data_IF_822115619152
#
_entry.id   IF_822115619152
#
_cell.length_a   1.000
_cell.length_b   1.000
_cell.length_c   1.000
_cell.angle_alpha   90.00
_cell.angle_beta   90.00
_cell.angle_gamma   90.00
#
_symmetry.space_group_name_H-M   'P 1'
#
loop_
_entity.id
_entity.type
_entity.pdbx_description
1 polymer ?
#
# COMPACT_ATOMS: atom_id res chain seq x y z
N UNK A 1 7.56 -9.89 60.92
CA UNK A 1 7.42 -10.85 59.81
C UNK A 1 8.09 -10.04 58.67
N UNK A 2 9.03 -9.86 58.17
CA UNK A 2 9.97 -9.11 57.17
C UNK A 2 9.41 -9.18 56.02
N UNK A 3 9.67 -8.12 55.11
CA UNK A 3 9.02 -8.65 53.94
C UNK A 3 10.18 -9.08 52.88
N UNK A 4 9.96 -9.94 52.11
CA UNK A 4 10.70 -10.81 51.48
C UNK A 4 11.00 -10.17 49.99
N UNK A 5 11.77 -9.30 49.99
CA UNK A 5 12.24 -8.41 48.73
C UNK A 5 13.32 -9.12 48.20
N UNK A 6 12.09 -9.90 46.90
CA UNK A 6 12.49 -11.03 46.32
C UNK A 6 11.80 -11.17 44.75
N UNK A 7 10.98 -9.71 43.95
CA UNK A 7 10.68 -10.26 42.99
C UNK A 7 10.56 -9.35 41.61
N UNK A 8 11.95 -8.78 41.85
CA UNK A 8 12.23 -7.90 40.39
C UNK A 8 13.27 -8.55 39.62
N UNK A 9 13.07 -9.29 38.37
CA UNK A 9 14.06 -10.09 38.14
C UNK A 9 13.73 -10.76 36.54
N UNK A 10 12.70 -10.07 35.75
CA UNK A 10 12.05 -11.21 35.04
C UNK A 10 11.98 -10.22 33.78
N UNK A 11 12.83 -9.33 33.36
CA UNK A 11 12.99 -9.03 31.84
C UNK A 11 12.37 -10.20 30.63
N UNK A 12 11.84 -9.77 30.24
CA UNK A 12 10.74 -10.89 29.40
C UNK A 12 11.44 -10.52 27.96
N UNK A 13 13.01 -11.16 27.66
CA UNK A 13 13.44 -11.13 26.41
C UNK A 13 13.03 -12.31 25.68
N UNK A 14 12.18 -11.81 24.78
CA UNK A 14 11.71 -13.02 24.03
C UNK A 14 12.68 -12.97 22.78
N UNK A 15 13.46 -14.28 22.78
CA UNK A 15 14.80 -14.52 21.90
C UNK A 15 14.23 -15.51 21.09
N UNK A 16 14.43 -15.30 19.64
CA UNK A 16 13.58 -16.19 19.01
C UNK A 16 14.71 -17.29 18.79
N UNK A 17 14.24 -18.46 19.08
CA UNK A 17 15.13 -19.44 19.08
C UNK A 17 15.41 -19.80 17.43
N UNK A 18 16.42 -19.51 16.83
CA UNK A 18 17.08 -19.84 15.55
C UNK A 18 18.17 -21.18 15.90
N UNK A 19 18.29 -22.04 15.48
CA UNK A 19 18.43 -23.28 15.78
C UNK A 19 20.02 -23.38 15.76
N UNK A 20 20.59 -24.45 16.26
CA UNK A 20 21.89 -24.66 16.55
C UNK A 20 22.96 -23.94 15.33
N UNK A 21 23.69 -23.23 15.80
CA UNK A 21 25.26 -23.33 14.91
C UNK A 21 25.98 -21.78 15.57
N UNK A 22 26.91 -22.02 17.03
CA UNK A 22 28.49 -21.33 16.91
C UNK A 22 28.34 -20.24 17.38
N UNK A 23 28.70 -20.07 18.43
CA UNK A 23 29.24 -18.50 19.08
C UNK A 23 30.36 -17.91 18.66
N UNK A 24 29.92 -16.74 18.20
CA UNK A 24 30.74 -15.79 18.08
C UNK A 24 30.58 -14.54 18.95
N UNK A 25 31.96 -14.09 19.22
CA UNK A 25 31.94 -13.24 20.51
C UNK A 25 31.09 -11.88 20.65
N UNK A 26 30.86 -11.35 21.58
CA UNK A 26 30.33 -10.24 22.33
C UNK A 26 31.38 -9.07 21.51
N UNK A 27 31.27 -8.52 20.75
CA UNK A 27 31.51 -7.24 20.16
C UNK A 27 30.12 -6.36 21.10
N UNK A 28 30.53 -5.57 21.97
CA UNK A 28 29.44 -4.53 22.23
C UNK A 28 29.63 -3.44 20.54
N UNK A 29 28.66 -3.45 19.67
CA UNK A 29 28.39 -2.29 18.70
C UNK A 29 27.14 -1.87 19.55
N UNK A 30 27.58 -0.91 20.11
CA UNK A 30 26.71 0.30 20.30
C UNK A 30 26.10 0.70 19.65
N UNK A 31 25.28 -0.16 18.39
CA UNK A 31 24.06 0.88 17.12
C UNK A 31 23.51 1.87 18.43
N UNK A 32 23.34 3.10 17.47
CA UNK A 32 23.08 3.86 17.74
C UNK A 32 21.50 4.16 17.44
N UNK A 33 20.44 3.49 17.93
CA UNK A 33 19.18 3.19 17.35
C UNK A 33 18.63 4.46 16.88
N UNK A 34 18.71 5.52 16.33
CA UNK A 34 18.38 6.65 15.95
C UNK A 34 16.35 6.30 15.65
N UNK A 35 16.27 7.09 16.61
CA UNK A 35 14.67 6.98 17.19
C UNK A 35 14.08 7.34 15.74
N UNK A 36 13.27 6.45 14.67
CA UNK A 36 12.69 6.58 14.11
C UNK A 36 11.60 7.64 13.98
N UNK A 37 11.60 8.45 13.94
CA UNK A 37 9.97 9.64 14.05
C UNK A 37 9.56 9.06 13.22
N UNK A 38 8.07 9.56 12.90
CA UNK A 38 7.07 9.64 11.93
C UNK A 38 7.21 10.58 10.72
N UNK A 39 7.29 10.02 9.32
CA UNK A 39 8.20 11.36 8.44
C UNK A 39 7.57 11.09 7.23
N UNK A 40 7.99 11.44 6.42
CA UNK A 40 7.58 10.97 4.67
C UNK A 40 8.37 12.14 3.75
N UNK A 41 9.32 11.10 3.27
CA UNK A 41 10.36 11.74 2.65
C UNK A 41 10.27 11.40 1.12
N UNK A 42 10.96 12.79 0.68
CA UNK A 42 11.09 12.42 -1.21
C UNK A 42 12.36 11.64 -1.63
N UNK A 43 12.55 10.55 -2.17
CA UNK A 43 13.96 9.97 -2.92
C UNK A 43 13.67 10.58 -3.83
N UNK A 44 12.85 10.59 -4.87
CA UNK A 44 12.84 11.13 -6.46
C UNK A 44 11.92 10.74 -7.37
N UNK A 45 11.79 11.20 -8.53
CA UNK A 45 10.24 11.10 -9.06
C UNK A 45 10.37 9.83 -10.30
N UNK A 46 9.84 9.12 -10.58
CA UNK A 46 9.88 8.35 -11.70
C UNK A 46 8.62 8.24 -12.65
N UNK A 47 8.65 7.46 -13.78
CA UNK A 47 7.62 7.90 -14.62
C UNK A 47 6.11 7.13 -14.37
N UNK A 48 4.85 7.42 -14.12
CA UNK A 48 3.84 6.88 -13.94
C UNK A 48 3.75 5.61 -14.67
N UNK A 49 4.11 5.19 -15.75
CA UNK A 49 4.15 3.93 -16.58
C UNK A 49 5.05 3.10 -15.59
N UNK A 50 6.06 3.10 -14.73
CA UNK A 50 6.69 2.26 -14.11
C UNK A 50 5.65 1.45 -13.05
N UNK A 51 4.89 2.63 -12.38
CA UNK A 51 3.87 1.74 -11.96
C UNK A 51 2.83 0.53 -12.36
N UNK A 52 2.79 -0.55 -12.09
CA UNK A 52 2.10 -1.50 -12.57
C UNK A 52 0.92 -1.50 -11.65
N UNK A 53 -0.07 -1.95 -12.11
CA UNK A 53 -1.15 -2.45 -11.01
C UNK A 53 -1.61 -2.99 -9.78
N UNK A 54 -0.28 -4.37 -10.29
CA UNK A 54 0.19 -5.66 -9.61
C UNK A 54 0.84 -5.72 -8.38
N UNK A 55 1.98 -4.14 -8.40
CA UNK A 55 2.51 -3.74 -7.35
C UNK A 55 1.86 -2.89 -6.50
N UNK A 56 0.70 -3.44 -6.06
CA UNK A 56 -0.15 -2.34 -4.82
C UNK A 56 -0.08 -3.41 -3.86
N UNK A 57 0.34 -3.15 -3.08
CA UNK A 57 0.58 -3.88 -1.60
C UNK A 57 -0.57 -2.82 -0.79
N UNK A 58 -1.74 -3.82 0.06
CA UNK A 58 -2.93 -3.30 0.57
C UNK A 58 -3.69 -1.97 0.32
N UNK A 59 -3.78 -0.94 0.97
CA UNK A 59 -4.72 0.21 1.32
C UNK A 59 -3.99 1.35 0.56
N UNK A 60 -4.41 2.20 0.10
CA UNK A 60 -3.74 4.01 -0.09
C UNK A 60 -4.21 4.29 0.58
N UNK A 61 -3.13 5.54 0.78
CA UNK A 61 -3.56 6.28 1.79
C UNK A 61 -3.61 7.88 1.14
N UNK A 62 -4.79 8.51 1.12
CA UNK A 62 -5.08 9.77 0.98
C UNK A 62 -3.92 11.34 1.61
N UNK A 63 -3.44 11.61 0.79
CA UNK A 63 -2.27 12.74 2.04
C UNK A 63 -2.71 14.13 1.23
N UNK A 64 -3.06 15.27 2.69
CA UNK A 64 -3.40 16.41 2.17
C UNK A 64 -3.16 17.04 2.88
N UNK A 65 -2.34 18.45 2.98
CA UNK A 65 -1.70 19.26 3.81
C UNK A 65 -2.34 19.84 4.81
N UNK A 66 -1.73 19.75 5.74
CA UNK A 66 -2.12 20.80 7.24
C UNK A 66 -1.78 22.19 7.43
N UNK A 67 -2.18 22.78 7.13
CA UNK A 67 -2.06 24.90 7.10
C UNK A 67 -1.74 25.19 8.54
N UNK A 68 -1.98 24.21 9.72
CA UNK A 68 -1.65 24.55 10.95
C UNK A 68 -1.08 24.31 11.30
N UNK A 69 -0.33 23.51 10.76
CA UNK A 69 1.00 23.39 11.73
C UNK A 69 2.22 23.64 10.68
N UNK A 70 2.36 24.16 9.37
CA UNK A 70 2.81 24.88 8.31
C UNK A 70 2.30 25.52 7.60
N UNK A 71 2.80 26.85 7.68
CA UNK A 71 2.05 28.09 6.63
C UNK A 71 2.43 27.52 5.76
N UNK A 72 2.06 27.72 4.71
CA UNK A 72 2.06 27.60 2.95
C UNK A 72 2.13 25.88 2.43
N UNK A 73 2.03 25.62 3.16
CA UNK A 73 2.15 23.85 3.00
C UNK A 73 0.98 23.14 1.87
N UNK A 74 0.00 24.23 2.05
CA UNK A 74 -1.36 23.90 0.56
C UNK A 74 -0.51 24.21 -0.32
N UNK A 75 -0.52 25.61 -1.09
CA UNK A 75 0.45 25.82 -1.87
C UNK A 75 1.42 25.04 -2.53
N UNK A 76 2.57 24.50 -1.78
CA UNK A 76 3.25 23.67 -2.21
C UNK A 76 2.80 22.49 -2.38
N UNK A 77 2.09 22.02 -2.05
CA UNK A 77 1.38 20.28 -2.03
C UNK A 77 0.58 20.33 -3.27
N UNK A 78 0.03 21.42 -3.50
CA UNK A 78 -1.52 21.85 -5.05
C UNK A 78 0.01 21.85 -6.47
N UNK A 79 1.09 23.00 -5.74
CA UNK A 79 1.66 23.16 -7.14
C UNK A 79 2.74 21.92 -7.09
N UNK A 80 3.20 20.71 -6.36
CA UNK A 80 3.75 19.34 -6.09
C UNK A 80 2.95 19.10 -7.26
N UNK A 81 1.55 18.40 -6.90
CA UNK A 81 0.22 18.03 -7.31
C UNK A 81 0.14 18.38 -8.52
N UNK A 82 -0.01 19.36 -8.98
CA UNK A 82 -0.22 19.70 -10.47
C UNK A 82 1.10 19.39 -11.02
N UNK A 83 2.27 19.57 -10.87
CA UNK A 83 3.37 19.27 -11.60
C UNK A 83 3.63 18.02 -12.45
N UNK A 84 3.48 17.02 -10.71
CA UNK A 84 3.77 15.36 -10.97
C UNK A 84 2.52 15.05 -12.11
N UNK A 85 1.51 15.57 -11.85
CA UNK A 85 0.27 15.35 -13.33
C UNK A 85 0.75 15.93 -14.47
N UNK A 86 1.32 16.70 -14.75
CA UNK A 86 1.60 17.50 -15.78
C UNK A 86 2.57 16.82 -16.73
N UNK A 87 3.52 16.90 -15.73
CA UNK A 87 5.13 15.86 -16.06
C UNK A 87 4.74 14.19 -16.64
N UNK A 88 3.66 13.33 -15.73
CA UNK A 88 3.11 12.33 -16.18
C UNK A 88 4.23 11.45 -15.06
N UNK A 89 4.47 11.62 -14.24
CA UNK A 89 5.47 11.51 -13.19
C UNK A 89 4.89 10.51 -11.60
N UNK A 90 5.12 9.91 -11.06
CA UNK A 90 4.82 10.20 -9.74
C UNK A 90 6.11 9.90 -8.39
N UNK A 91 5.84 10.34 -7.20
CA UNK A 91 6.95 10.22 -6.47
C UNK A 91 7.52 9.23 -5.76
N UNK A 92 8.53 9.08 -5.93
CA UNK A 92 8.74 7.62 -4.76
C UNK A 92 9.17 8.51 -3.46
N UNK A 93 8.79 7.65 -2.46
CA UNK A 93 8.95 8.51 -0.63
C UNK A 93 9.11 7.22 0.05
N UNK A 94 10.14 7.28 1.13
CA UNK A 94 9.93 6.47 2.13
C UNK A 94 8.95 6.86 3.21
N UNK A 95 8.21 5.77 3.24
CA UNK A 95 7.35 6.53 4.68
C UNK A 95 7.08 5.69 5.99
N UNK A 96 7.32 6.55 7.06
CA UNK A 96 7.46 6.05 8.37
C UNK A 96 6.10 6.39 9.15
N UNK A 97 4.73 5.54 9.51
CA UNK A 97 3.63 6.10 9.54
C UNK A 97 3.74 6.59 11.22
N UNK A 98 4.33 5.67 12.12
CA UNK A 98 4.77 6.74 13.31
C UNK A 98 5.83 6.28 14.06
N UNK A 99 6.68 6.56 15.25
CA UNK A 99 7.55 6.30 15.66
C UNK A 99 7.99 4.79 16.10
N UNK A 100 9.23 4.48 15.43
CA UNK A 100 9.47 3.29 16.01
C UNK A 100 8.83 1.85 14.90
N UNK A 101 7.83 2.39 13.59
CA UNK A 101 7.19 1.90 12.86
C UNK A 101 8.59 1.55 11.79
N UNK A 102 8.20 0.11 10.70
CA UNK A 102 9.20 -0.28 10.11
C UNK A 102 9.49 0.68 8.93
N UNK A 103 9.96 1.33 8.04
CA UNK A 103 10.19 2.43 7.22
C UNK A 103 9.50 1.48 6.08
N UNK A 104 8.42 2.55 5.16
CA UNK A 104 7.59 1.35 3.84
C UNK A 104 8.02 2.52 2.55
N UNK A 105 8.37 1.85 1.37
CA UNK A 105 8.56 2.59 0.02
C UNK A 105 6.90 2.71 -0.25
N UNK A 106 6.79 3.71 -0.86
CA UNK A 106 5.64 3.83 -1.43
C UNK A 106 5.48 4.80 -2.48
N UNK A 107 4.65 5.19 -3.40
CA UNK A 107 4.26 5.96 -4.62
C UNK A 107 3.70 6.98 -4.67
N UNK A 108 3.54 8.02 -4.79
CA UNK A 108 3.28 9.35 -4.57
C UNK A 108 2.41 9.70 -5.87
N UNK A 109 1.07 9.06 -6.24
CA UNK A 109 0.57 9.61 -7.37
C UNK A 109 -0.45 10.73 -7.05
N UNK A 110 -0.10 11.55 -8.20
CA UNK A 110 -1.34 13.05 -8.03
C UNK A 110 -2.68 12.96 -8.53
N UNK A 111 -3.89 13.23 -7.50
CA UNK A 111 -5.22 12.60 -7.62
C UNK A 111 -5.63 14.51 -7.99
N UNK A 112 -5.71 14.70 -9.03
CA UNK A 112 -6.28 16.21 -9.75
C UNK A 112 -8.18 16.01 -9.45
N UNK A 113 -8.70 16.84 -9.25
CA UNK A 113 -9.76 16.95 -8.08
C UNK A 113 -10.70 17.36 -9.60
N UNK A 114 -12.24 15.84 -9.64
CA UNK A 114 -12.92 15.80 -10.32
C UNK A 114 -14.25 16.35 -10.01
N UNK A 115 -15.12 17.15 -10.25
CA UNK A 115 -16.18 17.81 -10.03
C UNK A 115 -17.18 16.71 -9.82
N UNK A 116 -17.08 16.02 -11.31
CA UNK A 116 -18.21 14.81 -11.61
C UNK A 116 -18.12 13.54 -10.34
N UNK A 117 -17.16 13.21 -10.47
CA UNK A 117 -16.46 12.23 -9.60
C UNK A 117 -16.32 12.41 -8.05
N UNK A 118 -17.23 13.55 -7.71
CA UNK A 118 -16.84 14.43 -6.18
C UNK A 118 -15.34 13.83 -5.12
N UNK A 119 -14.25 13.93 -6.32
CA UNK A 119 -12.71 13.35 -5.73
C UNK A 119 -12.26 14.47 -5.16
N UNK A 120 -11.65 14.81 -4.12
CA UNK A 120 -11.31 15.66 -3.81
C UNK A 120 -9.28 15.70 -4.29
N UNK A 121 -9.16 17.00 -4.38
CA UNK A 121 -7.49 17.31 -5.29
C UNK A 121 -6.75 16.84 -3.70
N UNK A 122 -5.37 16.02 -4.28
CA UNK A 122 -4.35 15.68 -3.37
C UNK A 122 -3.41 14.15 -4.13
N UNK A 123 -2.60 14.27 -3.25
CA UNK A 123 -1.36 12.91 -3.04
C UNK A 123 -2.20 11.59 -2.41
N UNK A 124 -2.19 10.70 -3.73
CA UNK A 124 -2.46 8.97 -2.79
C UNK A 124 -1.17 8.50 -2.48
N UNK A 125 -0.98 8.09 -1.82
CA UNK A 125 0.47 6.58 -1.40
C UNK A 125 -0.09 6.06 -1.74
N UNK A 126 0.46 4.68 -2.55
CA UNK A 126 0.48 3.85 -2.61
C UNK A 126 1.57 3.02 -2.02
N UNK A 127 1.49 2.02 -1.15
CA UNK A 127 2.91 1.02 -0.65
C UNK A 127 2.69 0.57 -1.83
N UNK A 128 4.42 0.20 -1.61
CA UNK A 128 5.04 -0.60 -2.73
C UNK A 128 5.51 -1.97 -2.16
N UNK A 129 5.54 -2.89 -2.58
CA UNK A 129 5.99 -4.30 -2.32
C UNK A 129 7.90 -4.08 -2.14
N UNK A 130 8.33 -4.64 -1.18
CA UNK A 130 9.89 -5.20 -0.61
C UNK A 130 10.15 -6.28 -2.22
N UNK A 131 11.60 -6.84 -2.40
CA UNK A 131 11.40 -7.74 -2.93
C UNK A 131 10.93 -9.12 -2.37
N UNK A 132 10.83 -9.25 -0.61
CA UNK A 132 10.57 -10.79 -0.42
C UNK A 132 8.48 -10.53 -0.72
N UNK A 133 7.86 -9.57 -0.70
CA UNK A 133 6.47 -9.70 -1.33
C UNK A 133 6.42 -9.83 -2.46
N UNK A 134 7.47 -10.54 -3.90
CA UNK A 134 7.12 -10.24 -4.70
C UNK A 134 7.22 -11.97 -4.96
N UNK A 135 6.46 -12.73 -5.60
CA UNK A 135 6.49 -14.29 -5.57
C UNK A 135 6.59 -14.13 -6.88
N UNK A 136 7.35 -15.23 -7.24
CA UNK A 136 7.91 -15.73 -8.84
C UNK A 136 6.66 -17.04 -8.79
N UNK A 137 5.82 -17.31 -10.03
CA UNK A 137 5.30 -18.23 -9.95
C UNK A 137 5.89 -19.13 -11.31
N UNK A 138 5.85 -20.20 -11.11
CA UNK A 138 6.44 -21.39 -12.26
C UNK A 138 4.90 -21.46 -13.09
N UNK A 139 4.20 -20.54 -14.19
CA UNK A 139 3.33 -21.15 -14.66
C UNK A 139 3.61 -22.12 -15.82
N UNK A 140 2.92 -23.20 -15.95
CA UNK A 140 3.45 -23.91 -17.21
C UNK A 140 3.04 -23.22 -18.57
N UNK A 141 4.01 -22.46 -19.19
CA UNK A 141 4.43 -22.25 -21.13
C UNK A 141 3.05 -21.37 -21.74
N UNK A 142 2.54 -21.03 -20.41
CA UNK A 142 1.00 -20.62 -21.35
C UNK A 142 1.11 -19.06 -21.50
N UNK A 143 2.52 -18.32 -22.48
CA UNK A 143 2.49 -16.84 -22.58
C UNK A 143 1.08 -16.53 -23.62
N UNK A 144 0.61 -15.54 -22.63
CA UNK A 144 -1.06 -15.36 -23.25
C UNK A 144 -0.94 -14.61 -24.15
N UNK A 145 0.45 -14.21 -24.64
CA UNK A 145 0.16 -13.12 -25.87
C UNK A 145 0.41 -14.12 -27.31
N UNK A 146 0.90 -15.39 -26.46
CA UNK A 146 1.33 -16.19 -27.89
C UNK A 146 0.00 -16.98 -28.44
N UNK A 147 -0.86 -17.23 -26.78
CA UNK A 147 -2.02 -18.03 -27.41
C UNK A 147 -3.07 -16.78 -28.21
N UNK A 148 -2.91 -15.77 -27.80
CA UNK A 148 -3.88 -14.85 -28.42
C UNK A 148 -3.55 -14.55 -29.85
N UNK A 149 -1.96 -14.59 -30.03
CA UNK A 149 -1.70 -14.29 -31.79
C UNK A 149 -1.83 -15.11 -32.59
N UNK A 150 -2.62 -16.82 -32.11
CA UNK A 150 -2.76 -17.73 -32.50
C UNK A 150 -4.30 -17.36 -33.56
N UNK A 151 -4.35 -17.33 -34.78
CA UNK A 151 -5.32 -17.09 -35.41
C UNK A 151 -6.48 -17.92 -35.22
N UNK A 152 -5.84 -19.47 -34.60
CA UNK A 152 -7.65 -20.51 -34.52
C UNK A 152 -8.43 -19.80 -32.73
N UNK A 153 -7.57 -19.12 -32.51
CA UNK A 153 -8.35 -19.09 -30.80
C UNK A 153 -9.07 -17.36 -31.18
N UNK A 154 -8.82 -16.53 -32.33
CA UNK A 154 -9.62 -15.57 -32.59
C UNK A 154 -11.23 -15.86 -32.45
N UNK A 155 -11.75 -16.99 -32.83
CA UNK A 155 -12.92 -16.89 -32.89
C UNK A 155 -13.83 -17.18 -31.40
N UNK A 156 -12.99 -17.84 -30.77
CA UNK A 156 -13.40 -18.32 -28.79
C UNK A 156 -13.30 -16.76 -28.13
N UNK A 157 -12.11 -15.98 -29.00
CA UNK A 157 -11.94 -14.34 -28.40
C UNK A 157 -13.03 -13.93 -28.32
N UNK A 158 -12.85 -13.91 -29.95
CA UNK A 158 -14.83 -12.86 -30.15
C UNK A 158 -16.17 -13.34 -29.74
N UNK A 159 -16.48 -14.53 -29.20
CA UNK A 159 -17.36 -15.21 -28.34
C UNK A 159 -17.05 -14.39 -26.87
N UNK A 160 -16.09 -15.15 -26.90
CA UNK A 160 -15.62 -14.49 -25.02
C UNK A 160 -16.19 -12.40 -25.05
N UNK A 161 -15.57 -11.59 -25.95
CA UNK A 161 -15.72 -10.65 -25.79
C UNK A 161 -17.73 -10.13 -25.59
N UNK A 162 -18.15 -10.78 -26.73
CA UNK A 162 -19.77 -10.62 -26.82
C UNK A 162 -20.59 -11.24 -25.34
N UNK A 163 -19.95 -12.22 -24.78
CA UNK A 163 -20.48 -12.65 -23.25
C UNK A 163 -20.02 -11.14 -22.66
N UNK A 164 -18.89 -11.16 -22.72
CA UNK A 164 -18.41 -9.79 -21.43
C UNK A 164 -19.12 -9.10 -21.71
N UNK A 165 -19.33 -8.01 -23.56
CA UNK A 165 -20.43 -7.21 -23.28
C UNK A 165 -21.70 -7.00 -22.81
N UNK A 166 -22.19 -8.57 -22.89
CA UNK A 166 -23.62 -9.19 -22.44
C UNK A 166 -23.92 -8.29 -21.22
N UNK A 167 -22.66 -9.17 -20.01
CA UNK A 167 -22.66 -8.43 -18.48
C UNK A 167 -21.81 -7.31 -18.24
N UNK A 168 -21.88 -6.15 -19.15
CA UNK A 168 -20.82 -5.18 -18.30
C UNK A 168 -22.71 -4.27 -17.80
N UNK A 169 -21.80 -4.08 -16.75
CA UNK A 169 -22.48 -3.38 -15.22
C UNK A 169 -22.45 -1.51 -16.25
N UNK A 170 -23.52 -1.15 -16.72
CA UNK A 170 -23.67 0.23 -17.16
C UNK A 170 -23.24 1.43 -16.10
N UNK A 171 -23.02 1.30 -14.93
CA UNK A 171 -23.18 1.79 -13.40
C UNK A 171 -22.24 1.34 -12.21
N UNK A 172 -21.44 0.85 -12.56
CA UNK A 172 -20.53 0.79 -11.48
C UNK A 172 -19.93 1.81 -10.63
N UNK A 173 -20.39 1.74 -9.49
CA UNK A 173 -20.09 2.73 -8.27
C UNK A 173 -19.19 1.63 -6.81
N UNK A 174 -18.15 2.27 -6.34
CA UNK A 174 -17.42 1.69 -4.87
C UNK A 174 -18.62 1.28 -4.22
N UNK A 175 -20.17 2.14 -4.00
CA UNK A 175 -20.70 2.10 -3.15
C UNK A 175 -22.20 1.11 -3.41
N UNK A 176 -22.62 0.23 -4.77
CA UNK A 176 -23.11 -0.33 -5.45
C UNK A 176 -23.56 -1.33 -4.49
N UNK A 177 -22.13 -2.00 -3.90
CA UNK A 177 -22.27 -3.51 -3.24
C UNK A 177 -22.15 -3.20 -1.57
N UNK A 178 -23.30 -3.80 -0.76
CA UNK A 178 -23.19 -3.66 0.59
C UNK A 178 -22.47 -4.81 1.57
N UNK A 179 -21.47 -4.85 1.82
CA UNK A 179 -20.82 -5.57 3.25
C UNK A 179 -22.69 -6.60 3.66
N UNK A 180 -22.98 -7.59 2.73
CA UNK A 180 -23.97 -8.79 3.35
C UNK A 180 -23.71 -9.20 4.88
N UNK A 181 -22.80 -9.57 5.39
CA UNK A 181 -22.84 -9.97 6.60
C UNK A 181 -22.87 -8.91 7.96
N UNK A 182 -22.41 -7.52 7.39
CA UNK A 182 -22.68 -6.32 8.40
C UNK A 182 -24.07 -5.77 8.78
N UNK A 183 -24.84 -5.85 7.09
CA UNK A 183 -26.25 -5.73 6.75
C UNK A 183 -27.18 -7.05 7.23
N UNK A 184 -26.47 -8.44 7.67
CA UNK A 184 -27.63 -9.29 8.15
C UNK A 184 -27.11 -9.06 9.60
N UNK A 185 -25.97 -8.41 10.33
CA UNK A 185 -25.94 -8.63 11.71
C UNK A 185 -26.71 -7.21 12.42
N UNK A 186 -27.08 -5.65 11.96
CA UNK A 186 -27.38 -4.43 11.58
C UNK A 186 -28.96 -5.37 12.24
N UNK A 187 -29.31 -6.14 10.76
CA UNK A 187 -31.04 -6.17 10.89
C UNK A 187 -30.87 -7.09 11.79
N UNK A 188 -30.54 -8.02 12.45
CA UNK A 188 -30.48 -8.79 13.84
C UNK A 188 -30.49 -8.22 14.91
N UNK A 189 -29.58 -7.14 14.98
CA UNK A 189 -29.70 -6.18 16.44
C UNK A 189 -30.84 -5.36 16.44
N UNK A 190 -31.26 -4.63 15.48
CA UNK A 190 -32.63 -4.22 15.15
C UNK A 190 -33.87 -4.50 15.76
N UNK A 191 -34.06 -5.92 15.55
CA UNK A 191 -35.51 -6.36 16.15
C UNK A 191 -35.27 -7.13 17.76
N UNK A 192 -34.20 -6.72 18.42
CA UNK A 192 -34.34 -7.16 20.05
C UNK A 192 -35.38 -5.54 20.79
#
# INVERSE_FOLDING_TARGET
FDADENDRGRENTRVPAAGNGEAGGEGEEGEVEETISGSLEIIGFKNRRKLKFQHRIGHGYFIYPHEGRITGSKRLVEALCCRIAKLGKIALVRFVARANAQPIFAALSPQMPDEASQTSGGLVLIPLPFADDIRSLDLPGTCVDEVISQEEQRPQVEAAKSIIRGFRISHWSPYSIDNPTLKLFYAGVGRK
#
